data_IF_214635169677
#
_entry.id   IF_214635169677
#
_cell.length_a   1.000
_cell.length_b   1.000
_cell.length_c   1.000
_cell.angle_alpha   90.00
_cell.angle_beta   90.00
_cell.angle_gamma   90.00
#
_symmetry.space_group_name_H-M   'P 1'
#
loop_
_entity.id
_entity.type
_entity.pdbx_description
1 polymer ?
#
# COMPACT_ATOMS: atom_id res chain seq x y z
N UNK A 1 36.45 -48.43 -15.38
CA UNK A 1 35.91 -46.88 -15.98
C UNK A 1 36.25 -46.57 -14.64
N UNK A 2 37.38 -45.57 -13.80
CA UNK A 2 37.48 -44.90 -12.47
C UNK A 2 37.19 -43.70 -12.98
N UNK A 3 36.50 -42.73 -12.96
CA UNK A 3 36.24 -41.12 -13.51
C UNK A 3 37.11 -40.89 -12.15
N UNK A 4 37.95 -39.96 -12.64
CA UNK A 4 39.34 -39.41 -11.55
C UNK A 4 38.49 -37.86 -10.93
N UNK A 5 38.77 -38.19 -9.84
CA UNK A 5 37.77 -37.40 -8.59
C UNK A 5 38.21 -35.46 -8.89
N UNK A 6 39.44 -35.43 -9.49
CA UNK A 6 39.57 -34.17 -10.77
C UNK A 6 38.81 -33.71 -11.24
N UNK A 7 37.96 -34.61 -12.17
CA UNK A 7 37.10 -34.07 -13.35
C UNK A 7 36.15 -33.61 -12.87
N UNK A 8 35.08 -34.05 -11.85
CA UNK A 8 34.30 -34.18 -10.72
C UNK A 8 34.24 -32.58 -10.60
N UNK A 9 35.42 -32.55 -9.55
CA UNK A 9 35.50 -31.59 -8.65
C UNK A 9 35.62 -29.80 -9.79
N UNK A 10 36.19 -30.34 -11.06
CA UNK A 10 36.19 -29.26 -12.24
C UNK A 10 34.71 -29.32 -12.89
N UNK A 11 33.99 -30.31 -13.33
CA UNK A 11 32.63 -30.03 -13.40
C UNK A 11 31.72 -29.11 -12.18
N UNK A 12 31.73 -29.40 -10.97
CA UNK A 12 31.07 -28.81 -9.97
C UNK A 12 31.60 -27.04 -10.19
N UNK A 13 33.07 -27.10 -10.19
CA UNK A 13 32.83 -25.57 -9.94
C UNK A 13 32.56 -24.81 -11.23
N UNK A 14 32.77 -25.47 -12.41
CA UNK A 14 31.83 -24.92 -13.57
C UNK A 14 30.46 -24.58 -13.36
N UNK A 15 29.69 -25.75 -12.46
CA UNK A 15 28.06 -24.93 -12.38
C UNK A 15 28.13 -24.15 -11.64
N UNK A 16 29.04 -24.20 -10.24
CA UNK A 16 28.85 -23.03 -9.48
C UNK A 16 29.17 -21.54 -10.20
N UNK A 17 30.44 -21.43 -10.79
CA UNK A 17 30.62 -20.20 -11.56
C UNK A 17 29.61 -19.75 -12.28
N UNK A 18 28.72 -21.12 -13.18
CA UNK A 18 27.88 -20.72 -14.12
C UNK A 18 26.44 -20.23 -13.56
N UNK A 19 25.67 -20.26 -12.40
CA UNK A 19 25.02 -20.09 -11.16
C UNK A 19 25.44 -18.88 -10.70
N UNK A 20 26.85 -18.56 -10.45
CA UNK A 20 26.81 -16.91 -9.98
C UNK A 20 27.12 -15.47 -11.03
N UNK A 21 27.16 -16.24 -12.22
CA UNK A 21 26.65 -15.30 -13.34
C UNK A 21 25.69 -15.37 -13.61
N UNK A 22 25.09 -16.46 -13.71
CA UNK A 22 23.09 -16.06 -14.18
C UNK A 22 22.91 -15.30 -12.69
N UNK A 23 23.58 -15.37 -11.54
CA UNK A 23 22.67 -14.77 -10.60
C UNK A 23 22.81 -13.09 -10.36
N UNK A 24 24.10 -12.72 -10.63
CA UNK A 24 24.79 -11.56 -10.96
C UNK A 24 24.12 -10.89 -12.09
N UNK A 25 23.90 -11.84 -13.21
CA UNK A 25 23.12 -11.15 -14.52
C UNK A 25 21.07 -11.04 -14.11
N UNK A 26 20.46 -11.83 -13.54
CA UNK A 26 19.78 -12.17 -13.02
C UNK A 26 19.04 -11.12 -11.83
N UNK A 27 20.26 -10.64 -10.90
CA UNK A 27 19.89 -9.71 -10.01
C UNK A 27 19.92 -8.10 -10.80
N UNK A 28 21.28 -7.53 -11.73
CA UNK A 28 21.32 -6.63 -12.64
C UNK A 28 19.54 -6.45 -13.60
N UNK A 29 19.25 -7.44 -14.24
CA UNK A 29 18.36 -7.19 -14.58
C UNK A 29 17.09 -7.31 -13.99
N UNK A 30 16.38 -7.50 -12.74
CA UNK A 30 15.22 -7.37 -12.22
C UNK A 30 15.91 -6.06 -11.63
N UNK A 31 17.33 -5.62 -10.90
CA UNK A 31 17.05 -4.13 -10.31
C UNK A 31 17.07 -2.80 -11.69
N UNK A 32 17.40 -3.56 -12.67
CA UNK A 32 17.18 -2.50 -13.43
C UNK A 32 15.89 -2.62 -14.48
N UNK A 33 15.06 -3.49 -14.18
CA UNK A 33 13.46 -3.30 -14.29
C UNK A 33 12.48 -2.83 -12.82
N UNK A 34 13.41 -2.56 -11.87
CA UNK A 34 12.39 -1.62 -10.81
C UNK A 34 12.72 -0.43 -11.98
N UNK A 35 11.81 -0.70 -12.96
CA UNK A 35 11.14 1.07 -13.73
C UNK A 35 11.19 1.71 -13.08
N UNK A 36 11.40 2.72 -12.42
CA UNK A 36 11.00 4.12 -11.94
C UNK A 36 10.07 4.71 -12.82
N UNK A 37 8.70 3.42 -12.13
CA UNK A 37 7.38 3.99 -11.97
C UNK A 37 6.90 4.59 -11.39
N UNK A 38 7.44 5.89 -11.89
CA UNK A 38 6.59 7.37 -11.35
C UNK A 38 4.90 7.09 -11.22
N UNK A 39 4.73 6.63 -10.36
CA UNK A 39 2.96 5.89 -9.82
C UNK A 39 2.53 7.17 -10.42
N UNK A 40 1.54 7.41 -11.09
CA UNK A 40 1.11 8.71 -11.28
C UNK A 40 -0.02 9.09 -9.79
N UNK A 41 0.64 10.04 -9.72
CA UNK A 41 0.03 11.16 -8.23
C UNK A 41 -1.26 10.84 -8.08
N UNK A 42 -1.79 9.92 -7.26
CA UNK A 42 -3.38 9.62 -6.87
C UNK A 42 -3.70 10.81 -7.07
N UNK A 43 -4.74 11.63 -7.84
CA UNK A 43 -5.40 12.37 -7.55
C UNK A 43 -5.82 12.81 -6.28
N UNK A 44 -5.75 14.10 -5.79
CA UNK A 44 -6.17 14.36 -4.13
C UNK A 44 -7.88 14.49 -4.30
N UNK A 45 -8.04 14.36 -2.92
CA UNK A 45 -9.71 14.48 -2.70
C UNK A 45 -10.43 15.71 -3.35
N UNK A 46 -9.41 16.74 -3.37
CA UNK A 46 -10.18 17.98 -3.98
C UNK A 46 -10.15 17.85 -5.46
N UNK A 47 -9.16 17.41 -6.32
CA UNK A 47 -8.94 17.09 -7.36
C UNK A 47 -9.80 16.44 -7.97
N UNK A 48 -10.32 14.81 -7.50
CA UNK A 48 -11.21 13.98 -7.82
C UNK A 48 -12.40 14.91 -7.43
N UNK A 49 -12.71 15.60 -6.68
CA UNK A 49 -14.27 16.33 -6.61
C UNK A 49 -14.27 17.27 -7.56
N UNK A 50 -13.36 17.80 -8.15
CA UNK A 50 -13.37 19.20 -9.26
C UNK A 50 -13.44 18.41 -10.37
N UNK A 51 -12.84 17.22 -10.56
CA UNK A 51 -13.42 16.13 -11.61
C UNK A 51 -14.31 16.19 -11.85
N UNK A 52 -14.83 15.35 -10.91
CA UNK A 52 -16.38 14.79 -10.73
C UNK A 52 -17.89 15.96 -11.08
N UNK A 53 -17.36 17.22 -10.21
CA UNK A 53 -18.24 18.27 -10.59
C UNK A 53 -17.87 18.86 -12.18
N UNK A 54 -16.83 18.61 -12.91
CA UNK A 54 -16.62 19.00 -14.15
C UNK A 54 -17.20 18.19 -15.12
N UNK A 55 -17.19 16.42 -14.73
CA UNK A 55 -17.89 15.78 -15.27
C UNK A 55 -19.23 15.74 -15.07
N UNK A 56 -19.97 16.08 -14.22
CA UNK A 56 -21.53 16.64 -14.03
C UNK A 56 -22.01 17.35 -15.03
N UNK A 57 -21.03 18.55 -14.91
CA UNK A 57 -21.39 19.45 -15.40
C UNK A 57 -21.61 19.38 -17.28
N UNK A 58 -20.65 19.26 -17.61
CA UNK A 58 -20.22 18.74 -19.16
C UNK A 58 -21.32 17.72 -19.86
N UNK A 59 -21.58 16.24 -18.78
CA UNK A 59 -22.52 15.04 -19.05
C UNK A 59 -24.30 15.59 -19.17
N UNK A 60 -24.49 16.53 -18.31
CA UNK A 60 -25.72 16.98 -17.75
C UNK A 60 -26.02 18.26 -18.40
N UNK A 61 -24.73 19.04 -18.80
CA UNK A 61 -25.30 20.41 -19.04
C UNK A 61 -25.77 21.01 -17.91
N UNK A 62 -25.61 21.09 -17.04
CA UNK A 62 -25.77 21.79 -15.66
C UNK A 62 -25.71 23.01 -16.11
N UNK A 63 -26.39 24.29 -15.83
CA UNK A 63 -26.70 25.70 -15.08
C UNK A 63 -25.52 25.80 -14.25
N UNK A 64 -25.02 26.93 -13.90
CA UNK A 64 -24.29 27.49 -13.12
C UNK A 64 -25.10 27.41 -11.84
N UNK A 65 -26.23 27.90 -12.09
CA UNK A 65 -27.02 27.60 -10.18
C UNK A 65 -27.11 25.98 -10.00
N UNK A 66 -27.47 24.87 -11.03
CA UNK A 66 -27.60 23.53 -10.44
C UNK A 66 -26.22 23.30 -10.23
N UNK A 67 -25.50 24.00 -10.66
CA UNK A 67 -24.14 23.46 -10.42
C UNK A 67 -23.40 23.99 -9.18
N UNK A 68 -24.15 25.03 -8.44
CA UNK A 68 -23.68 25.61 -7.31
C UNK A 68 -24.80 24.57 -6.32
N UNK A 69 -25.81 24.48 -6.37
CA UNK A 69 -26.84 23.53 -6.04
C UNK A 69 -26.31 22.27 -5.60
N UNK A 70 -25.42 21.82 -6.62
CA UNK A 70 -24.51 20.75 -6.70
C UNK A 70 -23.74 20.44 -5.88
N UNK A 71 -22.94 21.55 -5.63
CA UNK A 71 -21.86 21.80 -4.78
C UNK A 71 -22.20 21.81 -3.43
N UNK A 72 -23.64 21.99 -2.95
CA UNK A 72 -23.72 22.23 -1.74
C UNK A 72 -24.36 20.72 -1.39
N UNK A 73 -25.08 20.12 -2.05
CA UNK A 73 -25.28 18.92 -2.08
C UNK A 73 -24.32 18.05 -1.29
N UNK A 74 -23.13 17.94 -1.95
CA UNK A 74 -21.69 17.03 -2.14
C UNK A 74 -20.84 17.95 -0.72
N UNK A 75 -21.39 18.97 -0.22
CA UNK A 75 -20.17 19.58 0.93
C UNK A 75 -21.49 18.94 2.49
N UNK A 76 -22.98 18.87 2.31
CA UNK A 76 -23.61 17.89 3.10
C UNK A 76 -23.53 16.66 3.15
N UNK A 77 -23.50 16.03 2.27
CA UNK A 77 -23.28 14.69 2.42
C UNK A 77 -21.49 14.63 2.95
N UNK A 78 -20.61 15.46 2.67
CA UNK A 78 -19.14 14.99 3.20
C UNK A 78 -19.48 15.44 4.64
N UNK A 79 -20.06 16.41 5.21
CA UNK A 79 -20.62 16.21 7.05
C UNK A 79 -21.25 15.48 7.57
N UNK A 80 -22.16 14.81 6.43
CA UNK A 80 -22.96 13.05 7.10
C UNK A 80 -21.92 12.00 7.49
N UNK A 81 -20.77 11.95 6.57
CA UNK A 81 -19.95 11.04 5.96
C UNK A 81 -18.78 11.17 7.20
N UNK A 82 -18.48 12.52 7.60
CA UNK A 82 -17.72 12.70 8.34
C UNK A 82 -18.44 12.54 10.16
N UNK A 83 -20.28 12.72 10.08
CA UNK A 83 -20.28 12.53 11.42
C UNK A 83 -20.48 11.49 11.46
N UNK A 84 -20.98 10.15 10.72
CA UNK A 84 -21.37 8.73 10.95
C UNK A 84 -19.62 8.10 10.91
N UNK A 85 -18.33 9.02 10.41
CA UNK A 85 -17.65 8.10 10.61
C UNK A 85 -16.55 7.87 11.96
N UNK A 86 -17.15 9.72 12.89
CA UNK A 86 -16.52 9.92 13.84
C UNK A 86 -17.72 9.12 15.18
N UNK A 87 -19.15 8.94 14.95
CA UNK A 87 -19.83 8.51 15.74
C UNK A 87 -19.53 6.46 16.04
N UNK A 88 -19.02 6.04 14.82
CA UNK A 88 -18.12 4.66 15.17
C UNK A 88 -17.19 4.58 14.86
N UNK A 89 -16.42 5.97 14.85
CA UNK A 89 -15.08 5.69 15.72
C UNK A 89 -14.33 5.13 16.85
N UNK A 90 -14.96 5.14 17.43
CA UNK A 90 -14.89 4.60 19.22
C UNK A 90 -15.00 2.45 18.92
N UNK A 91 -16.06 2.65 18.01
CA UNK A 91 -16.59 0.95 18.29
C UNK A 91 -15.63 0.46 17.00
N UNK A 92 -14.74 1.23 16.16
CA UNK A 92 -14.16 0.64 15.54
C UNK A 92 -12.42 0.05 16.10
N UNK A 93 -12.42 1.00 16.65
CA UNK A 93 -10.97 0.97 17.76
C UNK A 93 -11.26 -0.40 18.73
N UNK A 94 -12.56 -0.30 19.30
CA UNK A 94 -12.62 -1.09 19.93
C UNK A 94 -12.57 -2.76 19.36
N UNK A 95 -13.04 -3.10 18.02
CA UNK A 95 -12.74 -4.09 17.61
C UNK A 95 -11.42 -4.44 17.28
N UNK A 96 -10.44 -3.01 16.80
CA UNK A 96 -9.23 -3.31 16.92
C UNK A 96 -8.46 -3.74 17.94
N UNK A 97 -8.59 -3.19 18.94
CA UNK A 97 -8.12 -3.65 20.24
C UNK A 97 -8.89 -5.22 20.99
N UNK A 98 -9.56 -5.45 20.83
CA UNK A 98 -10.34 -6.77 20.77
C UNK A 98 -9.09 -7.45 19.82
N UNK A 99 -9.37 -7.48 18.64
CA UNK A 99 -8.15 -8.09 17.50
C UNK A 99 -6.96 -8.17 18.16
N UNK A 100 -6.14 -7.39 18.50
CA UNK A 100 -5.16 -7.14 19.38
C UNK A 100 -4.65 -8.44 20.43
N UNK A 101 -5.47 -8.12 21.49
CA UNK A 101 -5.48 -8.55 22.89
C UNK A 101 -5.73 -10.16 21.85
N UNK A 102 -6.49 -10.37 21.24
CA UNK A 102 -6.47 -11.90 20.76
C UNK A 102 -5.79 -12.48 20.28
N UNK A 103 -4.95 -11.41 19.34
CA UNK A 103 -3.55 -12.07 18.82
C UNK A 103 -2.52 -12.38 20.14
N UNK A 104 -2.28 -11.20 20.92
CA UNK A 104 -0.93 -10.94 21.57
C UNK A 104 -1.71 -12.56 22.33
N UNK A 105 -3.02 -13.07 22.97
CA UNK A 105 -2.92 -14.21 23.74
C UNK A 105 -2.68 -15.60 23.11
N UNK A 106 -1.94 -15.29 21.74
CA UNK A 106 -1.42 -16.46 20.35
C UNK A 106 0.14 -16.70 20.87
N UNK A 107 0.67 -15.49 21.55
CA UNK A 107 2.42 -15.12 20.98
C UNK A 107 3.09 -15.17 22.31
N UNK A 108 4.21 -15.79 21.99
CA UNK A 108 5.28 -15.57 23.16
C UNK A 108 5.70 -14.28 23.52
N UNK A 109 5.92 -13.85 24.73
CA UNK A 109 6.79 -12.55 24.56
C UNK A 109 7.56 -11.74 23.85
N UNK A 110 8.66 -12.46 23.11
CA UNK A 110 9.52 -12.10 22.04
C UNK A 110 8.48 -11.62 20.61
N UNK A 111 7.71 -12.40 20.36
CA UNK A 111 6.40 -12.18 19.24
C UNK A 111 5.80 -10.94 19.53
N UNK A 112 5.22 -10.93 20.54
CA UNK A 112 4.18 -9.38 21.51
C UNK A 112 5.19 -8.51 20.98
N UNK A 113 6.70 -7.93 21.20
CA UNK A 113 7.18 -6.97 21.40
C UNK A 113 7.89 -6.96 19.94
N UNK A 114 7.94 -7.79 18.72
CA UNK A 114 7.54 -7.71 17.11
C UNK A 114 6.48 -7.04 17.02
N UNK A 115 5.78 -7.64 17.23
CA UNK A 115 3.96 -7.36 16.74
C UNK A 115 3.12 -6.37 16.70
N UNK A 116 4.26 -5.45 18.16
CA UNK A 116 3.94 -4.40 18.93
C UNK A 116 4.76 -3.32 18.06
N UNK A 117 5.80 -3.56 17.40
CA UNK A 117 6.98 -2.93 16.00
C UNK A 117 6.22 -2.62 14.92
N UNK A 118 5.34 -3.81 14.61
CA UNK A 118 4.56 -3.78 13.19
C UNK A 118 3.92 -2.94 12.90
N UNK A 119 2.90 -3.25 14.12
CA UNK A 119 1.47 -2.22 14.78
C UNK A 119 2.19 -1.07 14.14
N UNK A 120 2.56 -0.52 15.13
CA UNK A 120 3.65 0.81 15.19
C UNK A 120 4.10 1.29 13.67
N UNK A 121 4.84 0.78 12.85
CA UNK A 121 5.02 1.20 11.76
C UNK A 121 4.00 1.51 10.57
N UNK A 122 2.80 0.15 10.28
CA UNK A 122 1.65 0.50 10.05
C UNK A 122 0.91 1.92 10.17
N UNK A 123 0.77 2.20 11.53
CA UNK A 123 0.58 3.34 11.89
C UNK A 123 0.63 4.47 11.03
N UNK A 124 2.28 4.34 11.34
CA UNK A 124 3.32 5.16 10.55
C UNK A 124 3.13 5.75 9.27
N UNK A 125 3.18 4.91 8.76
CA UNK A 125 2.86 4.18 7.03
C UNK A 125 1.04 4.83 6.91
N UNK A 126 0.29 4.37 7.52
CA UNK A 126 -0.80 5.42 7.65
C UNK A 126 -1.13 7.16 7.45
N UNK A 127 -0.25 7.30 8.67
CA UNK A 127 -0.29 8.71 9.15
C UNK A 127 0.42 9.45 7.93
N UNK A 128 1.67 8.73 7.66
CA UNK A 128 2.54 9.76 6.41
C UNK A 128 1.94 9.73 5.05
N UNK A 129 0.46 8.79 4.81
CA UNK A 129 -0.12 8.81 3.43
C UNK A 129 -1.41 9.86 3.76
N UNK A 130 -2.03 10.01 5.03
CA UNK A 130 -2.65 10.66 5.01
C UNK A 130 -2.24 12.30 5.32
N UNK A 131 -0.95 12.74 5.29
CA UNK A 131 0.00 13.99 5.29
C UNK A 131 0.09 13.77 4.05
N UNK A 132 0.37 13.39 3.15
CA UNK A 132 0.55 13.65 2.00
C UNK A 132 -0.39 13.91 1.08
N UNK A 133 -1.44 13.69 1.89
CA UNK A 133 -2.56 13.79 0.79
C UNK A 133 -3.07 15.45 0.84
#
# INVERSE_FOLDING_TARGET
MIHSPAKAFLALGLVFVSGIVLGGLGHRYFSLREVEASKPRRPSMEEMRKMYLQEMKDRLNLSSKQLDDLRVVLDQTDAKYKEVREKYRPEMQAIQDEQVTRINSLLSAEQQQEYAKLRKERDERRRKKDRDK
#
